data_IF_467625168934
#
_entry.id   IF_467625168934
#
_cell.length_a   1.000
_cell.length_b   1.000
_cell.length_c   1.000
_cell.angle_alpha   90.00
_cell.angle_beta   90.00
_cell.angle_gamma   90.00
#
_symmetry.space_group_name_H-M   'P 1'
#
loop_
_entity.id
_entity.type
_entity.pdbx_description
1 polymer ?
#
# COMPACT_ATOMS: atom_id res chain seq x y z
N UNK A 1 40.85 -2.65 1.23
CA UNK A 1 40.19 -3.87 0.07
C UNK A 1 39.41 -4.81 0.84
N UNK A 2 40.29 -5.42 1.69
CA UNK A 2 39.54 -6.66 2.49
C UNK A 2 38.40 -6.41 3.59
N UNK A 3 38.21 -5.22 3.55
CA UNK A 3 36.52 -4.95 4.05
C UNK A 3 35.58 -5.02 3.50
N UNK A 4 35.63 -5.26 1.90
CA UNK A 4 34.80 -5.49 1.43
C UNK A 4 34.72 -6.87 0.66
N UNK A 5 35.42 -7.77 1.25
CA UNK A 5 35.45 -8.89 1.00
C UNK A 5 34.24 -10.05 1.96
N UNK A 6 33.38 -9.84 1.55
CA UNK A 6 32.64 -10.56 2.72
C UNK A 6 32.25 -11.90 1.78
N UNK A 7 32.27 -13.05 2.48
CA UNK A 7 31.59 -14.14 1.80
C UNK A 7 30.41 -14.72 2.35
N UNK A 8 29.85 -14.98 1.68
CA UNK A 8 28.29 -15.93 2.42
C UNK A 8 28.51 -17.11 3.12
N UNK A 9 27.98 -17.40 4.07
CA UNK A 9 27.81 -18.52 5.15
C UNK A 9 27.31 -19.55 3.72
N UNK A 10 28.53 -20.92 3.86
CA UNK A 10 27.87 -21.74 3.07
C UNK A 10 27.71 -22.95 4.08
N UNK A 11 27.10 -23.68 4.04
CA UNK A 11 26.37 -25.20 4.90
C UNK A 11 27.37 -26.18 4.45
N UNK A 12 28.12 -26.89 5.57
CA UNK A 12 28.99 -27.86 5.48
C UNK A 12 28.17 -29.16 5.83
N UNK A 13 28.38 -30.37 5.22
CA UNK A 13 28.08 -31.57 5.90
C UNK A 13 28.74 -32.60 5.75
N UNK A 14 28.57 -33.71 6.43
CA UNK A 14 29.16 -35.02 6.22
C UNK A 14 28.27 -35.50 5.47
N UNK A 15 29.51 -36.71 4.71
CA UNK A 15 28.50 -37.89 3.96
C UNK A 15 27.80 -38.53 4.29
N UNK A 16 27.87 -38.73 5.82
CA UNK A 16 26.48 -39.48 6.92
C UNK A 16 25.33 -38.96 6.98
N UNK A 17 25.23 -37.55 7.11
CA UNK A 17 24.41 -36.70 7.13
C UNK A 17 23.69 -36.46 5.37
N UNK A 18 24.16 -36.82 4.90
CA UNK A 18 23.69 -36.41 3.55
C UNK A 18 22.63 -37.62 2.68
N UNK A 19 23.14 -39.00 3.21
CA UNK A 19 22.73 -40.04 3.32
C UNK A 19 21.16 -40.13 4.30
N UNK A 20 21.41 -39.90 5.43
CA UNK A 20 20.18 -39.90 6.08
C UNK A 20 19.14 -39.00 5.79
N UNK A 21 19.62 -37.84 5.55
CA UNK A 21 18.79 -36.64 5.70
C UNK A 21 18.12 -35.74 4.32
N UNK A 22 19.23 -35.43 4.05
CA UNK A 22 19.62 -34.66 2.62
C UNK A 22 19.14 -35.55 1.07
N UNK A 23 18.75 -36.57 1.25
CA UNK A 23 18.53 -37.85 -0.14
C UNK A 23 17.08 -37.25 -0.85
N UNK A 24 17.58 -37.06 -1.94
CA UNK A 24 16.42 -36.53 -2.84
C UNK A 24 16.22 -37.25 -4.40
N UNK A 25 15.11 -37.29 -4.59
CA UNK A 25 14.76 -38.34 -6.09
C UNK A 25 15.18 -37.65 -7.41
N UNK A 26 15.66 -35.95 -7.07
CA UNK A 26 15.63 -35.25 -8.76
C UNK A 26 17.19 -35.17 -8.20
N UNK A 27 18.07 -35.23 -7.15
CA UNK A 27 19.59 -34.86 -7.10
C UNK A 27 20.50 -35.69 -6.72
N UNK A 28 21.31 -35.93 -6.84
CA UNK A 28 22.31 -36.48 -6.76
C UNK A 28 23.61 -36.32 -5.72
N UNK A 29 24.10 -37.17 -4.79
CA UNK A 29 25.49 -36.55 -3.54
C UNK A 29 25.98 -35.07 -4.26
N UNK A 30 26.55 -35.62 -5.84
CA UNK A 30 27.62 -35.07 -6.57
C UNK A 30 27.03 -33.91 -6.58
N UNK A 31 25.83 -33.89 -7.70
CA UNK A 31 25.12 -32.62 -8.06
C UNK A 31 25.60 -31.51 -6.88
N UNK A 32 24.90 -31.98 -6.04
CA UNK A 32 24.08 -31.06 -4.51
C UNK A 32 25.29 -30.54 -3.49
N UNK A 33 26.85 -31.07 -4.14
CA UNK A 33 28.40 -30.88 -3.65
C UNK A 33 28.55 -29.85 -4.66
N UNK A 34 28.32 -29.72 -5.87
CA UNK A 34 28.66 -28.87 -6.72
C UNK A 34 28.08 -28.00 -6.97
N UNK A 35 27.03 -27.71 -6.90
CA UNK A 35 25.99 -26.27 -6.30
C UNK A 35 26.11 -25.92 -4.87
N UNK A 36 26.61 -27.07 -3.93
CA UNK A 36 27.23 -26.02 -3.06
C UNK A 36 28.62 -25.12 -2.80
N UNK A 37 29.66 -25.81 -4.01
CA UNK A 37 30.87 -24.72 -4.28
C UNK A 37 30.63 -23.94 -5.28
N UNK A 38 29.53 -24.16 -6.12
CA UNK A 38 29.11 -23.37 -7.28
C UNK A 38 28.75 -21.80 -6.31
N UNK A 39 28.39 -22.29 -5.40
CA UNK A 39 27.25 -20.70 -4.42
C UNK A 39 28.72 -20.24 -3.67
N UNK A 40 29.32 -21.29 -3.30
CA UNK A 40 30.42 -20.30 -2.07
C UNK A 40 31.43 -19.49 -3.66
N UNK A 41 31.97 -20.28 -4.62
CA UNK A 41 32.48 -19.34 -5.81
C UNK A 41 32.33 -18.28 -6.22
N UNK A 42 30.63 -18.49 -6.49
CA UNK A 42 29.53 -17.15 -6.85
C UNK A 42 29.50 -15.91 -5.67
N UNK A 43 29.61 -16.00 -4.68
CA UNK A 43 29.72 -15.17 -3.45
C UNK A 43 28.04 -15.14 -3.12
N UNK A 44 27.27 -16.17 -3.62
CA UNK A 44 25.49 -16.37 -3.13
C UNK A 44 24.87 -15.59 -4.47
N UNK A 45 25.75 -14.92 -5.24
CA UNK A 45 24.94 -14.41 -6.17
C UNK A 45 24.42 -15.46 -7.48
N UNK A 46 22.89 -15.96 -6.96
CA UNK A 46 22.08 -16.68 -7.84
C UNK A 46 21.91 -16.18 -9.27
N UNK A 47 22.01 -15.03 -9.27
CA UNK A 47 22.09 -14.48 -11.03
C UNK A 47 23.33 -15.75 -11.98
N UNK A 48 24.65 -15.49 -11.04
CA UNK A 48 25.66 -15.60 -11.71
C UNK A 48 25.70 -17.17 -11.36
N UNK A 49 25.31 -17.65 -9.82
CA UNK A 49 25.39 -19.41 -9.94
C UNK A 49 24.95 -19.98 -11.24
N UNK A 50 23.46 -19.40 -11.52
CA UNK A 50 22.52 -19.91 -12.62
C UNK A 50 23.23 -19.63 -13.90
N UNK A 51 24.18 -18.92 -14.32
CA UNK A 51 24.89 -18.49 -15.43
C UNK A 51 25.80 -19.43 -15.85
N UNK A 52 26.77 -19.71 -14.29
CA UNK A 52 27.70 -20.75 -14.47
C UNK A 52 27.74 -22.13 -14.13
N UNK A 53 26.65 -22.12 -13.68
CA UNK A 53 26.19 -23.60 -13.50
C UNK A 53 26.15 -24.70 -14.62
N UNK A 54 26.83 -25.30 -14.76
CA UNK A 54 27.05 -26.91 -15.44
C UNK A 54 27.25 -27.98 -14.84
N UNK A 55 26.22 -28.77 -14.75
CA UNK A 55 26.24 -30.01 -14.67
C UNK A 55 26.04 -30.98 -15.41
N UNK A 56 26.63 -31.45 -16.49
CA UNK A 56 26.39 -32.65 -17.27
C UNK A 56 25.82 -32.33 -18.20
N UNK A 57 25.28 -30.51 -18.70
CA UNK A 57 24.53 -30.37 -19.62
C UNK A 57 22.61 -30.61 -19.07
N UNK A 58 22.92 -30.33 -17.90
CA UNK A 58 21.82 -30.00 -16.96
C UNK A 58 20.73 -28.83 -17.01
N UNK A 59 19.87 -28.35 -17.61
CA UNK A 59 19.37 -27.23 -17.24
C UNK A 59 18.31 -26.99 -16.55
N UNK A 60 18.89 -26.60 -15.31
CA UNK A 60 18.28 -26.30 -14.06
C UNK A 60 18.09 -25.20 -14.38
N UNK A 61 16.67 -24.54 -13.59
CA UNK A 61 16.30 -23.53 -13.41
C UNK A 61 16.82 -22.47 -12.10
N UNK A 62 16.68 -21.32 -12.11
CA UNK A 62 17.41 -20.78 -10.86
C UNK A 62 16.41 -21.70 -9.63
N UNK A 63 15.23 -21.09 -9.49
CA UNK A 63 14.47 -21.52 -8.64
C UNK A 63 14.54 -23.07 -8.51
N UNK A 64 15.02 -24.12 -8.90
CA UNK A 64 14.99 -25.47 -8.68
C UNK A 64 16.59 -25.31 -8.18
N UNK A 65 17.27 -24.57 -8.59
CA UNK A 65 18.68 -24.11 -8.26
C UNK A 65 18.91 -23.85 -6.50
N UNK A 66 17.71 -22.81 -6.17
CA UNK A 66 17.37 -22.34 -5.17
C UNK A 66 16.86 -22.82 -4.00
N UNK A 67 15.64 -23.63 -4.30
CA UNK A 67 14.40 -25.03 -3.76
C UNK A 67 15.80 -26.13 -3.11
N UNK A 68 16.59 -26.56 -3.83
CA UNK A 68 17.36 -27.72 -3.22
C UNK A 68 18.43 -26.65 -2.17
N UNK A 69 18.88 -25.74 -2.49
CA UNK A 69 20.05 -25.30 -1.73
C UNK A 69 19.11 -24.39 0.11
N UNK A 70 17.99 -24.23 -0.12
CA UNK A 70 17.34 -24.20 0.72
C UNK A 70 16.63 -24.83 1.14
N UNK A 71 16.33 -26.07 1.10
CA UNK A 71 15.96 -27.39 1.91
C UNK A 71 16.86 -27.59 2.52
N UNK A 72 18.67 -27.91 1.85
CA UNK A 72 19.73 -28.65 2.44
C UNK A 72 19.61 -27.54 3.55
N UNK A 73 19.76 -26.16 4.02
CA UNK A 73 20.24 -25.21 4.48
C UNK A 73 19.30 -25.29 5.93
N UNK A 74 17.93 -25.61 5.09
CA UNK A 74 16.73 -25.50 6.59
C UNK A 74 17.23 -27.12 7.20
N UNK A 75 17.06 -27.56 6.59
CA UNK A 75 17.42 -29.42 7.25
C UNK A 75 18.71 -29.25 8.06
N UNK A 76 19.89 -28.74 7.75
CA UNK A 76 21.19 -28.71 8.37
C UNK A 76 21.11 -27.84 9.59
N UNK A 77 20.58 -26.73 9.38
CA UNK A 77 20.25 -25.50 11.04
C UNK A 77 19.30 -26.44 11.49
N UNK A 78 18.30 -27.20 11.17
CA UNK A 78 17.20 -28.00 12.28
C UNK A 78 17.75 -28.86 12.93
N UNK A 79 19.13 -29.44 12.27
CA UNK A 79 20.07 -30.32 12.95
C UNK A 79 20.85 -29.80 13.96
N UNK A 80 21.20 -28.63 13.47
CA UNK A 80 22.74 -28.07 13.88
C UNK A 80 21.80 -27.70 15.63
N UNK A 81 20.92 -27.06 15.50
CA UNK A 81 19.60 -26.53 16.52
C UNK A 81 18.28 -26.60 16.12
N UNK A 82 18.03 -27.64 17.10
CA UNK A 82 16.60 -27.88 17.13
C UNK A 82 15.84 -26.58 17.35
N UNK A 83 14.55 -26.36 16.81
CA UNK A 83 13.77 -25.66 16.90
C UNK A 83 13.16 -25.25 18.16
N UNK A 84 13.54 -25.60 18.98
CA UNK A 84 13.33 -25.51 20.59
C UNK A 84 14.09 -24.05 21.02
N UNK A 85 15.43 -24.44 20.67
CA UNK A 85 16.43 -24.08 21.33
C UNK A 85 17.18 -22.86 20.35
N UNK A 86 16.55 -22.42 19.65
CA UNK A 86 16.63 -21.83 17.98
C UNK A 86 16.91 -20.49 18.79
N UNK A 87 17.52 -19.28 18.45
CA UNK A 87 17.62 -18.33 18.73
C UNK A 87 16.29 -17.06 17.76
N UNK A 88 15.82 -16.47 18.33
CA UNK A 88 14.67 -15.53 17.47
C UNK A 88 15.36 -15.49 15.69
N UNK A 89 16.45 -15.36 15.56
CA UNK A 89 16.76 -14.58 14.28
C UNK A 89 17.27 -15.88 13.98
N UNK A 90 17.59 -17.38 14.29
CA UNK A 90 17.75 -17.90 13.46
C UNK A 90 15.97 -18.72 13.14
N UNK A 91 15.39 -18.99 13.81
CA UNK A 91 13.86 -18.98 13.68
C UNK A 91 13.14 -18.36 12.50
N UNK A 92 13.87 -17.11 12.30
CA UNK A 92 13.47 -16.51 11.31
C UNK A 92 13.66 -17.02 9.93
N UNK A 93 14.69 -17.11 10.19
CA UNK A 93 15.74 -17.95 9.13
C UNK A 93 14.99 -19.26 8.24
N UNK A 94 15.56 -20.03 9.57
CA UNK A 94 14.45 -21.52 9.18
C UNK A 94 13.19 -21.16 8.68
N UNK A 95 12.34 -20.50 9.01
CA UNK A 95 11.02 -20.31 8.61
C UNK A 95 10.68 -19.92 7.54
N UNK A 96 11.76 -18.41 7.11
CA UNK A 96 12.12 -18.54 5.50
C UNK A 96 12.70 -19.28 4.19
N UNK A 97 13.38 -20.04 4.86
CA UNK A 97 14.22 -21.09 4.35
C UNK A 97 13.16 -22.21 3.46
N UNK A 98 12.28 -22.92 5.08
CA UNK A 98 11.34 -23.78 4.63
C UNK A 98 10.11 -23.65 3.78
N UNK A 99 9.65 -21.96 3.75
CA UNK A 99 8.59 -21.20 3.42
C UNK A 99 8.98 -21.39 1.98
N UNK A 100 10.07 -21.46 0.95
CA UNK A 100 10.62 -20.97 -0.34
C UNK A 100 9.55 -21.98 -1.25
N UNK A 101 8.93 -21.56 -2.09
CA UNK A 101 8.09 -22.39 -2.60
C UNK A 101 9.18 -22.06 -4.44
N UNK A 102 9.21 -23.17 -5.01
CA UNK A 102 9.99 -22.81 -6.42
C UNK A 102 8.86 -22.43 -7.53
N UNK A 103 7.60 -23.09 -7.25
CA UNK A 103 6.57 -22.68 -8.58
C UNK A 103 5.81 -21.16 -8.31
N UNK A 104 5.55 -20.99 -6.94
CA UNK A 104 4.74 -19.27 -6.91
C UNK A 104 5.98 -18.56 -7.30
N UNK A 105 7.33 -18.59 -7.43
CA UNK A 105 8.57 -17.91 -7.09
C UNK A 105 8.64 -17.97 -8.93
N UNK A 106 8.61 -18.74 -9.74
CA UNK A 106 8.29 -18.88 -10.87
C UNK A 106 7.52 -18.33 -11.57
N UNK A 107 6.25 -18.41 -11.16
CA UNK A 107 4.86 -17.27 -11.18
C UNK A 107 5.09 -16.07 -11.13
N UNK A 108 5.52 -15.75 -9.99
CA UNK A 108 6.07 -14.46 -9.96
C UNK A 108 7.20 -13.80 -10.69
N UNK A 109 7.97 -14.38 -11.10
CA UNK A 109 8.84 -13.91 -12.07
C UNK A 109 8.41 -14.18 -13.36
N UNK A 110 7.51 -14.85 -13.78
CA UNK A 110 6.52 -14.36 -15.22
C UNK A 110 6.02 -13.50 -15.54
N UNK A 111 5.25 -12.88 -14.03
CA UNK A 111 3.86 -11.85 -14.37
C UNK A 111 5.44 -10.92 -14.04
N UNK A 112 5.85 -10.92 -13.21
CA UNK A 112 7.23 -9.51 -13.60
C UNK A 112 7.64 -9.42 -15.05
N UNK A 113 7.78 -10.72 -15.65
CA UNK A 113 8.18 -10.65 -16.88
C UNK A 113 7.59 -10.26 -18.21
N UNK A 114 6.16 -10.20 -17.85
CA UNK A 114 5.03 -10.04 -18.64
C UNK A 114 4.86 -8.58 -18.67
N UNK A 115 5.04 -8.01 -17.20
CA UNK A 115 4.47 -6.63 -16.74
C UNK A 115 6.18 -6.20 -17.48
N UNK A 116 6.64 -6.26 -17.20
CA UNK A 116 7.98 -5.57 -18.35
C UNK A 116 8.33 -5.47 -19.73
N UNK A 117 7.89 -6.56 -20.25
CA UNK A 117 7.29 -6.44 -21.58
C UNK A 117 5.97 -5.42 -22.53
N UNK A 118 5.36 -5.44 -21.21
CA UNK A 118 3.86 -4.51 -21.35
C UNK A 118 3.70 -3.12 -22.04
N UNK A 119 3.22 -3.02 -23.57
CA UNK A 119 3.17 -1.54 -24.56
C UNK A 119 2.70 -1.41 -23.66
N UNK A 120 2.65 0.20 -23.54
CA UNK A 120 1.46 1.41 -23.49
C UNK A 120 0.24 1.16 -23.98
N UNK A 121 0.12 1.00 -24.98
CA UNK A 121 -1.20 0.45 -25.52
C UNK A 121 -2.61 -0.08 -24.88
N UNK A 122 -1.80 -1.64 -24.25
CA UNK A 122 -2.18 -2.48 -23.67
C UNK A 122 -2.56 -1.65 -21.99
N UNK A 123 -1.71 -0.68 -21.59
CA UNK A 123 -1.84 0.14 -20.33
C UNK A 123 -3.12 0.79 -20.66
N UNK A 124 -3.35 1.82 -21.44
CA UNK A 124 -4.35 2.39 -21.75
C UNK A 124 -6.08 1.59 -21.89
N UNK A 125 -5.62 0.21 -22.99
CA UNK A 125 -7.16 -0.54 -22.95
C UNK A 125 -7.31 -1.35 -21.58
N UNK A 126 -6.75 -1.90 -21.01
CA UNK A 126 -6.37 -2.28 -19.55
C UNK A 126 -7.29 -1.50 -18.81
N UNK A 127 -6.76 -0.12 -18.63
CA UNK A 127 -7.60 1.02 -17.66
C UNK A 127 -8.90 1.38 -17.83
N UNK A 128 -9.21 1.36 -19.24
CA UNK A 128 -10.70 1.71 -20.01
C UNK A 128 -11.70 0.36 -19.92
N UNK A 129 -10.63 -0.92 -19.65
CA UNK A 129 -12.09 -2.11 -19.54
C UNK A 129 -12.25 -2.09 -18.28
N UNK A 130 -10.96 -1.62 -17.09
CA UNK A 130 -11.64 -1.79 -15.68
C UNK A 130 -12.44 -0.67 -15.24
N UNK A 131 -12.25 0.46 -16.23
CA UNK A 131 -13.86 1.90 -15.94
C UNK A 131 -14.78 1.48 -15.95
N UNK A 132 -14.39 0.74 -17.51
CA UNK A 132 -16.06 -0.08 -17.86
C UNK A 132 -16.34 -0.92 -16.77
N UNK A 133 -15.61 -2.28 -16.83
CA UNK A 133 -16.20 -2.95 -15.32
C UNK A 133 -16.83 -2.25 -14.01
N UNK A 134 -15.86 -1.71 -13.67
CA UNK A 134 -16.36 -0.51 -12.57
C UNK A 134 -17.75 0.05 -12.64
N UNK A 135 -18.18 0.44 -13.83
CA UNK A 135 -19.49 1.01 -14.30
C UNK A 135 -20.02 0.10 -14.45
N UNK A 136 -20.48 -1.44 -15.32
CA UNK A 136 -21.18 -2.58 -14.77
C UNK A 136 -21.39 -2.77 -13.61
N UNK A 137 -20.60 -2.74 -12.62
CA UNK A 137 -20.38 -3.20 -11.08
C UNK A 137 -21.73 -2.00 -10.60
N UNK A 138 -21.38 -0.72 -10.87
CA UNK A 138 -21.84 0.13 -10.20
C UNK A 138 -23.28 0.05 -10.94
N UNK A 139 -23.76 -0.09 -12.16
CA UNK A 139 -24.95 -0.33 -12.89
C UNK A 139 -26.00 -1.72 -12.14
N UNK A 140 -25.18 -2.91 -11.77
CA UNK A 140 -25.14 -4.23 -11.46
C UNK A 140 -26.55 -3.35 -9.99
N UNK A 141 -25.64 -3.06 -9.19
CA UNK A 141 -26.18 -2.83 -8.19
C UNK A 141 -27.41 -1.78 -8.13
N UNK A 142 -27.38 -0.97 -8.71
CA UNK A 142 -28.76 0.07 -8.74
C UNK A 142 -30.12 -1.22 -9.99
N UNK A 143 -29.68 -1.89 -11.25
CA UNK A 143 -30.30 -3.74 -11.09
C UNK A 143 -30.98 -4.56 -10.39
N UNK A 144 -29.89 -4.73 -9.59
CA UNK A 144 -30.54 -5.21 -8.60
C UNK A 144 -31.32 -4.71 -7.32
N UNK A 145 -31.04 -3.55 -7.19
CA UNK A 145 -32.30 -3.02 -6.29
C UNK A 145 -33.65 -2.68 -7.15
N UNK A 146 -33.29 -2.38 -8.49
CA UNK A 146 -34.73 -2.40 -9.29
C UNK A 146 -35.24 -3.38 -9.38
N UNK A 147 -34.62 -4.69 -9.27
CA UNK A 147 -35.15 -6.12 -9.80
C UNK A 147 -35.74 -5.92 -8.29
N UNK A 148 -35.28 -5.49 -6.88
CA UNK A 148 -35.77 -6.00 -5.67
C UNK A 148 -37.09 -4.93 -5.43
N UNK A 149 -37.39 -3.72 -5.72
CA UNK A 149 -38.20 -3.08 -5.75
C UNK A 149 -39.44 -3.76 -6.61
N UNK A 150 -39.01 -4.17 -7.90
CA UNK A 150 -40.45 -4.93 -8.36
C UNK A 150 -40.23 -6.40 -8.55
N UNK A 151 -39.68 -7.23 -7.64
CA UNK A 151 -39.82 -8.12 -7.08
C UNK A 151 -40.98 -7.82 -5.78
N UNK A 152 -40.50 -7.01 -4.74
CA UNK A 152 -41.33 -6.40 -3.66
C UNK A 152 -43.53 -5.96 -4.30
N UNK A 153 -43.05 -5.32 -5.26
CA UNK A 153 -43.99 -4.84 -5.53
C UNK A 153 -44.98 -6.09 -6.54
N UNK A 154 -44.31 -6.58 -7.18
CA UNK A 154 -45.11 -8.32 -7.40
C UNK A 154 -45.77 -9.05 -6.47
N UNK A 155 -44.74 -9.32 -5.47
CA UNK A 155 -44.85 -10.24 -4.52
C UNK A 155 -46.12 -9.65 -3.59
N UNK A 156 -46.27 -8.52 -3.45
CA UNK A 156 -47.73 -7.27 -3.36
C UNK A 156 -48.98 -8.80 -2.92
N UNK A 157 -49.13 -9.04 -1.90
CA UNK A 157 -50.24 -10.07 -1.91
C UNK A 157 -51.35 -9.85 -2.63
N UNK A 158 -51.47 -10.49 -4.01
CA UNK A 158 -52.76 -11.14 -4.77
C UNK A 158 -53.73 -10.85 -2.99
N UNK A 159 -54.55 -10.35 -3.27
CA UNK A 159 -55.60 -10.22 -2.15
C UNK A 159 -56.02 -11.41 -2.22
N UNK A 160 -55.77 -12.68 -1.50
CA UNK A 160 -56.23 -13.99 -1.22
C UNK A 160 -57.87 -13.50 -0.92
N UNK A 161 -59.01 -13.88 -2.00
CA UNK A 161 -60.14 -13.95 -1.97
C UNK A 161 -60.53 -13.67 0.18
N UNK A 162 -60.84 -12.85 0.05
CA UNK A 162 -61.34 -12.35 1.51
C UNK A 162 -61.87 -10.74 1.37
N UNK A 163 -63.31 -10.84 1.92
CA UNK A 163 -63.72 -9.61 1.87
C UNK A 163 -63.52 -8.20 1.16
N UNK A 164 -64.12 -7.74 -0.04
CA UNK A 164 -64.62 -6.44 -0.58
C UNK A 164 -65.36 -6.17 0.26
N UNK A 165 -64.62 -4.61 1.02
CA UNK A 165 -65.74 -4.28 2.34
C UNK A 165 -67.46 -3.70 1.48
N UNK A 166 -68.27 -4.06 1.46
CA UNK A 166 -69.54 -4.59 1.23
C UNK A 166 -70.45 -3.26 2.01
N UNK A 167 -70.09 -2.64 3.06
CA UNK A 167 -70.42 -0.88 3.60
C UNK A 167 -69.51 -0.20 3.89
N UNK A 168 -69.97 0.83 3.52
CA UNK A 168 -69.05 2.05 4.13
C UNK A 168 -68.54 2.61 5.34
N UNK A 169 -69.02 1.56 6.37
CA UNK A 169 -68.30 1.67 8.04
C UNK A 169 -66.99 0.41 7.57
N UNK A 170 -66.98 -0.87 7.44
CA UNK A 170 -66.19 -1.60 7.38
C UNK A 170 -64.90 -0.70 6.46
N UNK A 171 -65.55 -0.26 5.26
CA UNK A 171 -64.34 0.62 4.63
C UNK A 171 -63.76 1.79 5.60
N UNK A 172 -64.40 2.88 6.39
CA UNK A 172 -63.77 3.69 7.03
C UNK A 172 -63.11 2.97 8.69
N UNK A 173 -63.38 1.93 8.90
CA UNK A 173 -62.78 0.91 9.87
C UNK A 173 -61.43 0.49 9.18
N UNK A 174 -61.18 0.01 7.95
CA UNK A 174 -60.07 -0.61 7.28
C UNK A 174 -59.39 0.36 7.04
N UNK A 175 -59.50 1.63 6.43
CA UNK A 175 -59.00 2.58 5.99
C UNK A 175 -58.69 3.56 7.56
N UNK A 176 -59.13 3.49 9.07
CA UNK A 176 -58.49 3.72 10.33
C UNK A 176 -57.65 2.76 10.51
N UNK A 177 -57.78 1.41 10.32
CA UNK A 177 -56.65 0.71 10.53
C UNK A 177 -55.40 0.61 10.05
N UNK A 178 -55.67 0.57 8.00
CA UNK A 178 -54.25 1.42 7.46
C UNK A 178 -53.34 2.35 7.57
N UNK A 179 -54.07 3.45 8.05
CA UNK A 179 -53.81 4.85 8.61
C UNK A 179 -52.76 4.34 9.62
N UNK A 180 -53.69 3.82 10.74
CA UNK A 180 -52.64 3.15 11.95
C UNK A 180 -51.68 2.51 11.76
N UNK A 181 -51.72 1.15 10.40
CA UNK A 181 -50.78 0.49 10.47
C UNK A 181 -49.29 1.04 9.71
N UNK A 182 -50.29 2.02 8.77
CA UNK A 182 -49.18 3.18 7.88
C UNK A 182 -48.11 3.94 9.20
N UNK A 183 -49.25 4.50 9.81
CA UNK A 183 -48.50 5.29 11.17
C UNK A 183 -47.10 4.83 11.74
N UNK A 184 -47.39 3.46 12.02
CA UNK A 184 -46.76 2.45 12.74
C UNK A 184 -45.76 2.21 11.77
N UNK A 185 -46.12 2.11 10.70
CA UNK A 185 -44.31 1.90 9.80
C UNK A 185 -43.63 2.72 9.38
N UNK A 186 -44.65 4.10 9.57
CA UNK A 186 -43.43 5.45 10.01
C UNK A 186 -42.97 6.13 11.12
N UNK A 187 -41.69 5.16 11.48
CA UNK A 187 -40.75 5.97 11.86
C UNK A 187 -38.73 5.10 11.95
N UNK A 188 -37.86 5.39 11.28
CA UNK A 188 -37.41 6.24 10.35
C UNK A 188 -36.66 6.03 9.10
N UNK A 189 -37.10 5.90 8.16
CA UNK A 189 -36.15 5.90 7.01
C UNK A 189 -37.23 6.80 5.53
N UNK A 190 -36.91 8.24 5.27
CA UNK A 190 -37.43 8.92 4.35
C UNK A 190 -38.18 9.81 5.26
N UNK A 191 -37.16 10.80 5.51
CA UNK A 191 -37.73 12.61 5.42
C UNK A 191 -37.29 12.99 4.30
N UNK A 192 -37.72 13.15 3.22
CA UNK A 192 -37.57 14.21 1.89
C UNK A 192 -37.42 15.66 2.70
N UNK A 193 -36.48 16.30 2.65
CA UNK A 193 -36.54 17.86 2.41
C UNK A 193 -35.76 18.45 1.14
N UNK A 194 -37.05 18.78 0.67
CA UNK A 194 -36.47 19.30 -0.70
C UNK A 194 -35.74 20.82 -0.53
N UNK A 195 -35.07 21.28 -1.82
CA UNK A 195 -34.44 22.22 -1.77
C UNK A 195 -32.75 22.64 -1.55
N UNK A 196 -31.96 22.46 -2.42
CA UNK A 196 -30.67 23.02 -3.18
C UNK A 196 -29.76 23.47 -2.11
N UNK A 197 -28.67 22.75 -2.35
CA UNK A 197 -27.41 23.38 -2.23
C UNK A 197 -26.16 21.70 -1.59
N UNK A 198 -24.90 22.42 -2.28
CA UNK A 198 -23.69 21.22 -2.85
C UNK A 198 -23.39 21.86 -1.13
N UNK A 199 -22.82 20.47 -0.31
CA UNK A 199 -21.36 20.23 0.96
C UNK A 199 -21.33 19.33 0.88
N UNK A 200 -20.04 18.92 0.79
CA UNK A 200 -19.41 17.91 0.91
C UNK A 200 -19.15 16.36 1.90
N UNK A 201 -19.06 15.55 1.78
CA UNK A 201 -18.64 14.09 2.45
C UNK A 201 -18.33 14.35 3.77
N UNK A 202 -18.46 13.73 4.96
CA UNK A 202 -17.65 13.50 6.34
C UNK A 202 -18.31 11.97 7.04
N UNK A 203 -17.84 11.13 7.51
CA UNK A 203 -17.23 9.95 6.95
C UNK A 203 -18.26 8.98 7.94
N UNK A 204 -18.30 7.71 7.45
CA UNK A 204 -18.95 6.42 7.82
C UNK A 204 -18.13 5.39 8.89
N UNK A 205 -18.46 5.55 10.08
CA UNK A 205 -17.73 4.73 11.06
C UNK A 205 -18.25 3.26 10.93
N UNK A 206 -17.02 3.09 10.68
CA UNK A 206 -16.45 1.49 10.83
C UNK A 206 -16.72 1.26 12.21
N UNK A 207 -17.61 0.79 12.77
CA UNK A 207 -17.29 -0.12 14.03
C UNK A 207 -17.57 -1.69 14.18
N UNK A 208 -15.99 -1.93 13.71
CA UNK A 208 -15.96 -3.45 13.82
C UNK A 208 -14.24 -3.98 14.12
N UNK A 209 -13.76 -3.36 15.01
CA UNK A 209 -12.38 -3.64 15.46
C UNK A 209 -12.11 -5.07 16.13
N UNK A 210 -11.83 -6.08 15.35
CA UNK A 210 -11.27 -7.24 15.70
C UNK A 210 -10.08 -6.51 16.44
N UNK A 211 -9.61 -7.34 17.31
CA UNK A 211 -8.20 -6.15 18.05
C UNK A 211 -7.14 -7.78 17.60
N UNK A 212 -6.90 -6.22 16.63
CA UNK A 212 -5.18 -6.97 16.30
C UNK A 212 -4.41 -7.12 16.62
N UNK A 213 -3.66 -8.03 17.04
CA UNK A 213 -2.35 -7.84 17.64
C UNK A 213 -1.29 -6.80 17.07
N UNK A 214 -1.00 -5.87 17.75
CA UNK A 214 -0.11 -4.89 16.94
C UNK A 214 1.12 -5.88 16.45
N UNK A 215 1.67 -5.75 15.36
CA UNK A 215 2.54 -5.95 14.41
C UNK A 215 4.01 -6.10 15.45
N UNK A 216 4.74 -6.92 15.37
CA UNK A 216 5.54 -6.56 16.22
C UNK A 216 7.08 -5.11 16.11
N UNK A 217 7.25 -4.44 16.84
CA UNK A 217 8.02 -3.19 16.91
C UNK A 217 9.34 -3.51 15.49
N UNK A 218 9.54 -3.84 14.73
CA UNK A 218 10.44 -3.74 13.71
C UNK A 218 11.39 -2.57 14.22
N UNK A 219 12.27 -2.23 14.69
CA UNK A 219 12.88 -1.41 15.61
C UNK A 219 14.01 -1.41 14.58
N UNK A 220 13.67 -0.38 13.16
CA UNK A 220 14.95 -0.82 12.07
C UNK A 220 16.29 -0.45 12.94
N UNK A 221 17.19 -0.50 11.49
CA UNK A 221 18.53 -0.12 12.13
C UNK A 221 18.41 1.25 11.61
N UNK A 222 19.19 2.17 11.96
CA UNK A 222 19.29 3.57 12.05
C UNK A 222 19.82 3.72 10.30
N UNK A 223 20.91 2.72 10.07
CA UNK A 223 21.13 3.39 8.62
C UNK A 223 19.64 2.72 7.54
N UNK A 224 19.06 2.00 7.99
CA UNK A 224 17.77 1.91 7.48
C UNK A 224 16.51 2.61 7.63
N UNK A 225 16.64 3.20 8.47
CA UNK A 225 15.92 4.36 9.25
C UNK A 225 15.94 5.32 7.82
N UNK A 226 17.56 5.88 7.87
CA UNK A 226 17.65 7.21 6.94
C UNK A 226 17.38 6.78 5.58
N UNK A 227 17.47 5.63 5.28
CA UNK A 227 17.07 4.54 4.10
C UNK A 227 15.55 5.06 3.10
N UNK A 228 14.74 4.51 4.44
CA UNK A 228 13.34 4.47 3.98
C UNK A 228 12.06 5.74 4.43
N UNK A 229 14.06 6.68 5.05
CA UNK A 229 13.20 7.92 5.10
C UNK A 229 11.94 7.94 6.36
N UNK A 230 12.07 6.93 7.63
CA UNK A 230 11.53 6.98 8.78
C UNK A 230 11.73 7.85 9.93
N UNK A 231 10.78 8.91 10.27
CA UNK A 231 11.30 10.16 11.30
C UNK A 231 10.52 9.85 12.31
N UNK A 232 11.23 9.19 13.47
CA UNK A 232 9.63 9.40 14.97
C UNK A 232 10.02 10.93 15.34
N UNK A 233 8.70 11.31 15.24
CA UNK A 233 8.32 12.92 15.75
C UNK A 233 8.13 12.44 16.98
N UNK A 234 8.56 13.55 18.17
CA UNK A 234 7.81 13.42 19.92
C UNK A 234 6.41 13.55 20.08
N UNK A 235 5.88 14.25 18.83
CA UNK A 235 4.53 14.63 18.27
C UNK A 235 4.16 15.28 17.17
N UNK A 236 3.20 14.27 16.99
CA UNK A 236 2.69 13.95 15.89
C UNK A 236 1.45 14.99 16.05
N UNK A 237 0.72 15.71 14.85
CA UNK A 237 -0.64 16.32 14.96
C UNK A 237 -1.56 14.91 14.65
N UNK A 238 -3.13 15.68 15.22
CA UNK A 238 -4.02 14.82 15.10
C UNK A 238 -3.95 14.27 13.68
N UNK A 239 -4.34 13.37 12.74
CA UNK A 239 -4.74 12.70 11.39
C UNK A 239 -3.71 12.12 10.39
N UNK A 240 -4.37 11.92 9.45
CA UNK A 240 -2.66 11.38 8.91
C UNK A 240 -2.11 12.91 7.87
N UNK A 241 -0.75 13.04 8.07
CA UNK A 241 -0.55 14.20 7.28
C UNK A 241 1.00 13.00 6.13
N UNK A 242 0.64 14.06 4.97
CA UNK A 242 1.76 13.60 4.39
C UNK A 242 3.27 14.14 4.28
N UNK A 243 3.76 13.74 3.75
CA UNK A 243 5.20 14.33 3.70
C UNK A 243 5.28 15.63 2.49
N UNK A 244 4.64 15.71 1.50
CA UNK A 244 4.14 16.09 0.48
C UNK A 244 3.63 17.56 1.37
N UNK A 245 2.86 17.85 2.33
CA UNK A 245 2.21 18.36 2.73
C UNK A 245 3.14 19.96 3.57
N UNK A 246 4.47 18.96 3.86
CA UNK A 246 5.59 20.24 4.01
C UNK A 246 6.44 21.12 2.77
N UNK A 247 5.89 20.56 2.06
CA UNK A 247 6.28 21.09 0.74
C UNK A 247 5.21 22.30 0.25
N UNK A 248 4.13 21.94 -0.19
CA UNK A 248 2.84 22.96 -0.47
C UNK A 248 2.34 23.72 0.27
N UNK A 249 2.28 23.39 2.41
CA UNK A 249 1.73 24.16 2.78
C UNK A 249 2.34 25.73 3.25
N UNK A 250 3.63 25.40 3.32
CA UNK A 250 4.52 26.72 3.65
C UNK A 250 4.55 27.73 2.43
N UNK A 251 4.41 27.51 1.51
CA UNK A 251 4.26 28.03 -0.24
C UNK A 251 2.90 29.05 -0.06
N UNK A 252 1.51 28.32 0.65
CA UNK A 252 0.56 29.28 0.64
C UNK A 252 0.60 29.92 2.06
N UNK A 253 -0.02 31.07 1.50
CA UNK A 253 -0.03 32.22 2.62
C UNK A 253 -1.44 32.73 3.17
N UNK A 254 -1.97 33.26 4.04
CA UNK A 254 -3.06 33.73 4.69
C UNK A 254 -3.55 34.90 3.24
N UNK A 255 -2.75 35.54 3.07
CA UNK A 255 -2.98 36.73 1.85
C UNK A 255 -2.49 36.24 0.25
N UNK A 256 -3.22 35.69 -0.12
CA UNK A 256 -2.89 35.46 -2.11
C UNK A 256 -1.53 36.55 -2.89
N UNK A 257 -1.66 37.95 -2.17
CA UNK A 257 -0.73 38.28 -3.09
C UNK A 257 0.96 38.26 -2.21
N UNK A 258 0.16 37.68 -1.41
CA UNK A 258 2.22 37.48 -0.69
C UNK A 258 1.66 35.95 -1.28
N UNK A 259 1.22 35.23 -1.03
CA UNK A 259 1.70 33.73 -1.97
C UNK A 259 1.87 34.15 -3.50
N UNK A 260 1.87 34.83 -3.76
CA UNK A 260 2.36 34.94 -5.40
C UNK A 260 3.85 35.43 -5.43
N UNK A 261 4.18 36.68 -4.24
CA UNK A 261 4.70 37.15 -3.84
C UNK A 261 6.66 35.79 -3.44
N UNK A 262 5.88 34.92 -2.95
CA UNK A 262 6.55 33.93 -2.78
C UNK A 262 6.87 32.93 -3.69
N UNK A 263 6.03 32.45 -4.33
CA UNK A 263 5.99 32.10 -6.22
C UNK A 263 6.70 32.52 -6.69
N UNK A 264 6.90 33.82 -6.68
CA UNK A 264 7.71 34.53 -7.38
C UNK A 264 9.30 34.57 -7.23
N UNK A 265 9.11 34.48 -5.66
CA UNK A 265 10.60 34.48 -5.15
C UNK A 265 11.12 33.04 -5.66
N UNK A 266 10.72 32.18 -5.25
CA UNK A 266 11.26 30.55 -5.54
C UNK A 266 11.25 30.25 -6.87
N UNK A 267 10.52 30.85 -8.06
CA UNK A 267 10.63 30.98 -9.37
C UNK A 267 12.33 31.69 -9.65
N UNK A 268 12.76 32.15 -8.74
CA UNK A 268 13.70 33.40 -9.31
C UNK A 268 15.37 32.70 -8.50
N UNK A 269 14.63 31.85 -7.53
CA UNK A 269 15.92 30.85 -7.52
C UNK A 269 15.84 29.42 -7.44
N UNK A 270 15.35 29.34 -8.72
CA UNK A 270 15.03 27.97 -9.74
C UNK A 270 14.06 26.84 -8.90
N UNK A 271 13.65 26.99 -8.02
CA UNK A 271 12.67 25.74 -6.90
C UNK A 271 11.87 25.59 -7.66
N UNK A 272 11.25 24.53 -8.69
CA UNK A 272 10.43 23.88 -8.85
C UNK A 272 9.18 23.84 -8.16
N UNK A 273 7.86 24.16 -8.59
CA UNK A 273 6.51 24.78 -8.07
C UNK A 273 6.08 22.97 -7.61
N UNK A 274 6.64 21.92 -8.24
CA UNK A 274 6.01 20.38 -7.79
C UNK A 274 7.41 19.87 -7.27
N UNK A 275 8.04 19.15 -6.49
CA UNK A 275 9.05 18.36 -6.34
C UNK A 275 8.42 17.33 -5.84
N UNK A 276 8.93 16.20 -7.03
CA UNK A 276 7.97 14.70 -7.20
C UNK A 276 8.72 13.70 -5.60
N UNK A 277 9.59 14.17 -5.07
CA UNK A 277 9.93 13.24 -4.08
C UNK A 277 10.46 14.15 -2.53
N UNK A 278 9.46 14.41 -1.44
CA UNK A 278 9.63 14.50 -0.37
C UNK A 278 10.27 13.39 0.90
N UNK A 279 11.76 13.27 0.32
CA UNK A 279 12.85 13.19 1.19
C UNK A 279 12.71 14.07 2.62
N UNK A 280 13.51 13.16 3.56
CA UNK A 280 13.43 13.89 4.82
C UNK A 280 14.74 15.15 4.22
N UNK A 281 15.69 15.03 4.26
CA UNK A 281 16.72 15.77 3.30
C UNK A 281 16.38 16.76 2.64
N UNK A 282 15.26 16.75 1.51
CA UNK A 282 14.50 17.65 0.75
C UNK A 282 13.83 18.63 1.58
N UNK A 283 13.33 18.19 2.43
CA UNK A 283 12.30 18.81 3.22
C UNK A 283 12.70 19.84 4.12
N UNK A 284 13.75 19.40 5.02
CA UNK A 284 15.11 20.08 5.89
C UNK A 284 15.29 21.30 5.29
N UNK A 285 15.86 20.81 4.09
CA UNK A 285 16.20 21.80 2.86
C UNK A 285 15.19 22.83 2.47
N UNK A 286 14.29 22.33 2.39
CA UNK A 286 13.43 23.46 1.54
C UNK A 286 12.88 24.00 2.73
N UNK A 287 12.68 23.83 3.68
CA UNK A 287 12.33 24.56 5.33
C UNK A 287 13.02 25.42 5.46
N UNK A 288 14.33 25.56 5.38
CA UNK A 288 15.68 26.81 5.10
C UNK A 288 15.63 27.45 4.14
N UNK A 289 15.46 27.15 3.19
CA UNK A 289 14.51 28.21 2.08
C UNK A 289 13.74 29.23 2.40
N UNK A 290 12.71 28.38 2.74
CA UNK A 290 11.27 28.92 2.96
C UNK A 290 11.26 29.87 4.55
N UNK A 291 12.25 29.65 5.57
CA UNK A 291 12.66 30.76 6.35
C UNK A 291 13.39 32.07 5.92
N UNK A 292 14.27 31.35 5.23
CA UNK A 292 14.99 32.77 4.44
C UNK A 292 14.39 33.72 3.69
N UNK A 293 12.76 33.07 2.63
CA UNK A 293 12.04 34.00 1.84
C UNK A 293 11.16 34.51 2.62
N UNK A 294 10.81 34.09 3.85
CA UNK A 294 10.12 35.00 5.07
C UNK A 294 10.85 36.22 5.43
N UNK A 295 11.89 36.20 5.64
CA UNK A 295 12.95 37.09 6.17
C UNK A 295 13.17 37.90 5.36
N UNK A 296 13.31 37.91 3.91
CA UNK A 296 13.39 38.33 2.88
C UNK A 296 12.13 39.09 2.31
N UNK A 297 11.03 38.52 2.61
CA UNK A 297 9.76 39.20 2.36
C UNK A 297 9.38 40.15 3.28
N UNK A 298 9.60 40.23 4.65
CA UNK A 298 9.67 41.07 5.66
C UNK A 298 10.61 42.19 5.07
N UNK A 299 12.05 41.87 5.46
CA UNK A 299 13.03 42.62 4.83
C UNK A 299 12.35 44.44 4.01
N UNK A 300 11.65 43.32 2.76
CA UNK A 300 11.18 44.23 1.80
C UNK A 300 9.90 44.83 2.22
N UNK A 301 9.19 44.07 3.00
CA UNK A 301 8.17 45.26 3.27
C UNK A 301 8.80 46.60 4.61
N UNK A 302 9.69 46.37 5.23
CA UNK A 302 10.46 47.19 5.87
C UNK A 302 10.96 48.41 4.93
N UNK A 303 11.71 48.24 4.14
CA UNK A 303 12.15 48.98 2.99
C UNK A 303 11.31 49.45 2.44
N UNK A 304 10.29 48.83 1.85
CA UNK A 304 9.30 49.63 1.42
C UNK A 304 8.49 51.08 2.15
N UNK A 305 8.08 50.70 3.73
CA UNK A 305 7.54 51.62 4.28
C UNK A 305 8.85 52.81 4.30
N UNK A 306 10.02 52.31 4.69
CA UNK A 306 10.59 53.38 4.67
C UNK A 306 10.99 54.64 3.98
N UNK A 307 11.57 54.03 2.36
CA UNK A 307 11.64 54.66 1.08
C UNK A 307 10.11 55.37 1.28
N UNK A 308 8.83 54.78 1.82
CA UNK A 308 7.84 55.65 1.28
C UNK A 308 7.33 56.57 2.48
N UNK A 309 7.73 56.85 4.12
CA UNK A 309 8.09 57.53 4.66
C UNK A 309 9.47 58.91 4.48
N UNK A 310 10.29 58.39 3.53
CA UNK A 310 11.39 59.10 3.38
C UNK A 310 10.83 60.45 2.21
N UNK A 311 9.71 59.35 1.14
CA UNK A 311 9.03 60.06 0.09
C UNK A 311 8.49 61.13 0.64
N UNK A 312 7.34 60.75 1.79
CA UNK A 312 6.60 61.99 2.44
C UNK A 312 7.16 62.91 3.32
N UNK A 313 8.47 62.79 3.38
CA UNK A 313 9.77 63.99 4.44
C UNK A 313 10.08 64.92 3.21
N UNK A 314 10.27 64.14 2.09
CA UNK A 314 11.10 65.70 1.23
C UNK A 314 9.93 65.68 -0.04
N UNK A 315 8.48 65.81 0.41
CA UNK A 315 7.76 66.64 -0.09
C UNK A 315 6.76 67.46 0.17
#
# INVERSE_FOLDING_TARGET
FKKYDVHPFVPSYEAETYESHLTDPLWSAEETAYLMQTYAECYGKWPVIHDRYDWQGSQRTLEDLKARFYNISAKLLALETPEQEMTPSQHALWKTLNSFDPERERKRKELLQSHLHRSPDEVEEETSLLRDLQRIMANQAQLESEREDLRRRLDYPIAKSGSTPSSSQELMALWQSLVNADRARKNPRLRTAGGGGRDHGAPHSATSATPREAPPSLDLSKADQERFGVVYADKLPAGVHFASDKLTKPRTAKSMLQTDKITAILSSVGVPELIPLPSPEVIRVFEGIMNKVNVLADMRRIKEKEEFELKVRKA
#
